data_IF_708883059895
#
_entry.id   IF_708883059895
#
_cell.length_a   1.000
_cell.length_b   1.000
_cell.length_c   1.000
_cell.angle_alpha   90.00
_cell.angle_beta   90.00
_cell.angle_gamma   90.00
#
_symmetry.space_group_name_H-M   'P 1'
#
loop_
_entity.id
_entity.type
_entity.pdbx_description
1 polymer ?
#
# COMPACT_ATOMS: atom_id res chain seq x y z
N UNK A 1 6.14 22.43 -17.56
CA UNK A 1 5.34 21.41 -16.04
C UNK A 1 4.90 20.25 -17.05
N UNK A 2 4.46 20.33 -18.43
CA UNK A 2 3.79 19.44 -19.18
C UNK A 2 4.58 18.03 -19.73
N UNK A 3 5.65 18.99 -20.10
CA UNK A 3 6.33 17.89 -20.94
C UNK A 3 7.55 16.95 -19.67
N UNK A 4 7.72 17.50 -18.48
CA UNK A 4 8.59 16.79 -17.66
C UNK A 4 7.32 15.24 -17.26
N UNK A 5 5.92 16.13 -17.29
CA UNK A 5 4.80 15.26 -16.56
C UNK A 5 4.83 13.96 -17.76
N UNK A 6 4.63 14.46 -19.02
CA UNK A 6 5.09 13.45 -20.11
C UNK A 6 6.03 12.55 -20.01
N UNK A 7 7.35 13.20 -19.74
CA UNK A 7 8.56 12.58 -19.35
C UNK A 7 8.84 11.11 -18.87
N UNK A 8 7.78 11.66 -17.20
CA UNK A 8 7.67 10.49 -16.21
C UNK A 8 6.40 9.58 -16.66
N UNK A 9 5.60 9.95 -17.27
CA UNK A 9 4.34 9.02 -17.60
C UNK A 9 4.76 8.00 -18.83
N UNK A 10 6.41 8.25 -19.91
CA UNK A 10 6.43 7.38 -20.24
C UNK A 10 7.66 6.73 -19.96
N UNK A 11 8.19 7.13 -19.04
CA UNK A 11 9.25 6.29 -18.01
C UNK A 11 8.00 5.13 -17.25
N UNK A 12 7.33 5.32 -16.84
CA UNK A 12 6.38 4.21 -16.26
C UNK A 12 5.40 3.21 -17.34
N UNK A 13 4.90 3.90 -18.46
CA UNK A 13 4.61 2.84 -19.30
C UNK A 13 5.67 2.20 -19.66
N UNK A 14 7.00 2.79 -20.45
CA UNK A 14 8.13 2.05 -21.09
C UNK A 14 8.27 0.77 -20.02
N UNK A 15 8.73 1.18 -18.95
CA UNK A 15 9.08 0.48 -17.84
C UNK A 15 8.02 -0.72 -17.56
N UNK A 16 6.97 -0.39 -17.47
CA UNK A 16 5.67 -1.56 -17.65
C UNK A 16 5.69 -2.31 -18.97
N UNK A 17 5.95 -1.63 -20.28
CA UNK A 17 5.67 -2.29 -21.22
C UNK A 17 7.16 -3.31 -21.22
N UNK A 18 8.15 -2.98 -21.10
CA UNK A 18 9.41 -3.65 -20.80
C UNK A 18 9.26 -5.44 -20.24
N UNK A 19 8.87 -5.15 -19.21
CA UNK A 19 7.75 -6.25 -18.85
C UNK A 19 6.92 -7.61 -19.04
N UNK A 20 5.85 -6.81 -20.01
CA UNK A 20 4.60 -7.16 -20.83
C UNK A 20 5.90 -8.58 -21.90
N UNK A 21 6.96 -8.30 -22.17
CA UNK A 21 7.72 -8.84 -23.66
C UNK A 21 8.16 -10.59 -23.58
N UNK A 22 7.02 -11.13 -22.31
CA UNK A 22 7.22 -12.37 -22.19
C UNK A 22 5.59 -12.97 -22.65
N UNK A 23 5.57 -13.44 -23.94
CA UNK A 23 4.35 -13.86 -24.62
C UNK A 23 3.97 -15.16 -24.11
N UNK A 24 2.99 -15.08 -24.00
CA UNK A 24 1.79 -15.75 -23.19
C UNK A 24 1.64 -15.81 -21.84
N UNK A 25 2.35 -15.06 -20.91
CA UNK A 25 1.32 -14.94 -19.33
C UNK A 25 0.51 -14.37 -18.84
N UNK A 26 -0.33 -14.85 -18.22
CA UNK A 26 -1.57 -14.21 -17.61
C UNK A 26 -1.19 -12.62 -17.21
N UNK A 27 -2.17 -11.63 -17.35
CA UNK A 27 -2.24 -10.40 -16.87
C UNK A 27 -1.21 -10.01 -15.51
N UNK A 28 -2.15 -10.75 -14.44
CA UNK A 28 -2.17 -10.99 -12.92
C UNK A 28 -0.28 -11.63 -12.62
N UNK A 29 0.41 -12.26 -13.96
CA UNK A 29 1.43 -12.62 -13.70
C UNK A 29 2.60 -11.99 -14.25
N UNK A 30 2.52 -11.01 -15.20
CA UNK A 30 3.18 -10.30 -15.59
C UNK A 30 3.16 -9.26 -15.08
N UNK A 31 2.22 -8.38 -13.72
CA UNK A 31 2.55 -7.63 -13.20
C UNK A 31 2.27 -7.80 -11.35
N UNK A 32 2.83 -9.08 -11.11
CA UNK A 32 3.16 -9.90 -9.77
C UNK A 32 3.74 -8.93 -8.76
N UNK A 33 3.58 -8.79 -7.92
CA UNK A 33 3.51 -7.82 -6.31
C UNK A 33 5.52 -7.92 -6.40
N UNK A 34 5.99 -9.25 -6.54
CA UNK A 34 7.34 -9.20 -6.47
C UNK A 34 8.51 -8.16 -7.65
N UNK A 35 7.33 -8.85 -8.86
CA UNK A 35 7.57 -7.86 -10.18
C UNK A 35 7.72 -6.60 -10.11
N UNK A 36 6.78 -6.36 -9.82
CA UNK A 36 6.27 -4.81 -9.61
C UNK A 36 7.86 -3.83 -8.72
N UNK A 37 7.65 -4.86 -7.55
CA UNK A 37 9.04 -4.17 -6.60
C UNK A 37 10.64 -4.21 -7.22
N UNK A 38 10.57 -5.15 -8.14
CA UNK A 38 11.48 -5.38 -8.39
C UNK A 38 11.99 -4.01 -9.48
N UNK A 39 10.85 -3.67 -10.40
CA UNK A 39 11.42 -2.80 -11.80
C UNK A 39 10.64 -1.65 -11.21
N UNK A 40 10.08 -1.10 -10.41
CA UNK A 40 9.09 0.00 -9.90
C UNK A 40 9.59 0.37 -8.58
N UNK A 41 9.44 -0.66 -7.45
CA UNK A 41 9.81 -0.06 -6.52
C UNK A 41 11.57 0.16 -6.10
N UNK A 42 12.15 -0.63 -6.36
CA UNK A 42 13.24 -0.65 -6.24
C UNK A 42 13.89 0.65 -6.83
N UNK A 43 13.73 0.73 -8.04
CA UNK A 43 14.33 1.91 -9.14
C UNK A 43 13.54 3.35 -8.63
N UNK A 44 12.18 3.65 -7.72
CA UNK A 44 12.02 4.52 -6.92
C UNK A 44 12.45 4.55 -5.54
N UNK A 45 13.05 3.27 -5.09
CA UNK A 45 13.97 3.71 -3.74
C UNK A 45 14.97 4.32 -4.09
N UNK A 46 15.86 3.96 -5.08
CA UNK A 46 17.18 4.19 -4.86
C UNK A 46 17.01 5.62 -5.92
N UNK A 47 15.80 6.14 -6.53
CA UNK A 47 15.67 7.46 -6.73
C UNK A 47 15.65 8.53 -5.42
N UNK A 48 14.55 7.83 -4.24
CA UNK A 48 14.10 8.69 -3.19
C UNK A 48 15.72 8.64 -2.37
N UNK A 49 16.52 8.04 -2.66
CA UNK A 49 17.42 7.99 -1.59
C UNK A 49 18.77 8.51 -2.07
N UNK A 50 19.05 8.51 -3.27
CA UNK A 50 19.68 9.41 -4.06
C UNK A 50 20.78 10.23 -3.65
N UNK A 51 20.07 11.64 -3.02
CA UNK A 51 20.94 12.35 -2.24
C UNK A 51 20.63 12.72 -0.86
N UNK A 52 20.47 11.56 -0.14
CA UNK A 52 19.80 11.33 1.49
C UNK A 52 21.04 10.55 1.47
N UNK A 53 21.49 10.58 2.96
CA UNK A 53 22.35 10.42 3.91
C UNK A 53 21.81 8.63 4.71
N UNK A 54 22.63 7.64 5.05
CA UNK A 54 22.57 6.59 5.34
C UNK A 54 21.15 6.05 6.45
N UNK A 55 21.06 7.43 7.41
CA UNK A 55 20.33 7.49 8.48
C UNK A 55 19.09 8.01 7.85
N UNK A 56 18.68 8.20 6.89
CA UNK A 56 17.12 8.43 6.23
C UNK A 56 16.57 7.09 5.84
N UNK A 57 17.62 6.67 4.73
CA UNK A 57 17.52 5.29 4.69
C UNK A 57 17.03 4.03 5.96
N UNK A 58 17.39 4.40 6.92
CA UNK A 58 17.36 3.85 7.84
C UNK A 58 16.18 3.71 8.98
N UNK A 59 15.73 5.05 8.79
CA UNK A 59 14.76 5.57 9.03
C UNK A 59 13.50 5.07 8.57
N UNK A 60 13.52 4.97 7.19
CA UNK A 60 12.33 4.52 5.99
C UNK A 60 11.95 2.83 6.22
N UNK A 61 13.41 2.28 6.67
CA UNK A 61 12.86 0.89 7.01
C UNK A 61 12.95 0.53 8.06
N UNK A 62 12.87 1.40 9.26
CA UNK A 62 12.46 1.31 10.73
C UNK A 62 11.00 1.36 11.10
N UNK A 63 10.19 1.16 12.28
CA UNK A 63 8.95 1.64 12.96
C UNK A 63 9.09 3.12 13.77
N UNK A 64 10.74 3.74 13.36
CA UNK A 64 10.31 4.68 14.31
C UNK A 64 10.38 5.84 13.13
N UNK A 65 9.22 6.77 13.40
CA UNK A 65 8.23 7.65 12.43
C UNK A 65 7.55 6.90 11.86
N UNK A 66 6.94 5.69 11.92
CA UNK A 66 5.65 5.26 11.51
C UNK A 66 4.58 6.01 11.75
N UNK A 67 3.69 6.00 10.61
CA UNK A 67 2.49 6.73 11.04
C UNK A 67 2.01 6.67 12.40
N UNK A 68 0.95 7.71 13.29
CA UNK A 68 0.80 6.60 14.75
C UNK A 68 -0.97 5.82 13.76
N UNK A 69 -1.07 6.28 13.42
CA UNK A 69 -2.07 5.72 11.92
C UNK A 69 -2.03 4.85 11.19
N UNK A 70 -2.94 3.47 11.37
CA UNK A 70 -2.14 2.23 10.72
C UNK A 70 -3.02 2.54 8.97
N UNK A 71 -1.98 2.84 8.12
CA UNK A 71 -2.17 2.19 7.09
C UNK A 71 -2.66 1.19 5.91
N UNK A 72 -2.88 0.25 6.56
CA UNK A 72 -2.89 -1.11 6.42
C UNK A 72 -4.23 -1.56 5.33
N UNK A 73 -3.60 -1.87 4.17
CA UNK A 73 -5.14 -2.11 3.10
C UNK A 73 -5.74 -3.54 3.13
N UNK A 74 -6.89 -3.26 3.57
CA UNK A 74 -7.58 -4.35 3.94
C UNK A 74 -7.74 -5.52 2.36
N UNK A 75 -7.35 -6.70 2.86
CA UNK A 75 -7.36 -8.10 1.53
C UNK A 75 -8.65 -8.63 1.42
N UNK A 76 -9.32 -9.12 0.05
CA UNK A 76 -10.42 -9.62 0.78
C UNK A 76 -10.49 -11.40 1.99
N UNK A 77 -11.69 -11.02 2.96
CA UNK A 77 -11.77 -12.16 3.92
C UNK A 77 -11.13 -11.44 4.96
N UNK A 78 -10.28 -10.65 5.11
CA UNK A 78 -10.10 -9.83 6.65
C UNK A 78 -10.96 -9.43 7.25
N UNK A 79 -10.71 -9.67 8.87
CA UNK A 79 -11.73 -8.92 9.34
C UNK A 79 -11.48 -7.24 9.52
N UNK A 80 -12.59 -6.75 9.13
CA UNK A 80 -12.80 -4.99 9.78
C UNK A 80 -13.50 -4.54 10.74
N UNK A 81 -13.28 -4.09 11.55
CA UNK A 81 -13.87 -3.42 12.26
C UNK A 81 -14.45 -2.03 12.67
N UNK A 82 -15.74 -1.86 13.01
CA UNK A 82 -15.85 -0.06 13.12
C UNK A 82 -16.80 -0.48 14.94
N UNK A 83 -16.44 0.86 15.59
CA UNK A 83 -16.67 0.76 16.78
C UNK A 83 -17.86 2.10 16.34
N UNK A 84 -19.18 1.40 17.12
CA UNK A 84 -20.41 2.05 16.71
C UNK A 84 -20.38 3.28 17.48
N UNK A 85 -20.33 3.33 19.21
CA UNK A 85 -19.86 4.35 19.73
C UNK A 85 -18.73 5.12 19.42
N UNK A 86 -18.22 5.06 18.96
CA UNK A 86 -16.91 6.21 18.72
C UNK A 86 -16.81 6.68 17.65
N UNK A 87 -17.54 6.21 16.01
CA UNK A 87 -17.49 6.03 15.14
C UNK A 87 -18.06 7.86 14.83
N UNK A 88 -17.25 8.66 14.14
CA UNK A 88 -17.69 9.90 13.85
C UNK A 88 -18.88 10.16 12.66
N UNK A 89 -18.20 8.84 11.96
CA UNK A 89 -19.40 8.68 10.40
C UNK A 89 -19.29 7.21 10.22
N UNK A 90 -20.03 6.01 9.38
CA UNK A 90 -20.08 5.01 8.87
C UNK A 90 -18.86 4.17 8.26
N UNK A 91 -17.99 5.40 7.73
CA UNK A 91 -16.27 4.92 7.23
C UNK A 91 -15.49 4.44 7.74
N UNK A 92 -15.20 5.08 9.71
CA UNK A 92 -14.80 4.50 10.23
C UNK A 92 -14.03 3.39 10.40
N UNK A 93 -13.14 2.75 10.48
CA UNK A 93 -12.79 1.39 10.01
C UNK A 93 -11.43 1.01 10.61
N UNK A 94 -11.16 -0.11 10.90
CA UNK A 94 -9.91 -0.61 11.86
C UNK A 94 -9.24 -2.32 11.62
N UNK A 95 -8.40 -2.39 11.03
CA UNK A 95 -8.02 -3.85 11.12
C UNK A 95 -8.17 -4.43 12.45
N UNK A 96 -7.86 -6.10 12.49
CA UNK A 96 -8.23 -6.72 13.33
C UNK A 96 -7.18 -6.51 14.54
N UNK A 97 -5.87 -6.11 13.99
CA UNK A 97 -4.92 -5.73 15.08
C UNK A 97 -5.13 -4.51 15.69
N UNK A 98 -5.07 -3.07 14.91
CA UNK A 98 -5.38 -2.22 15.89
C UNK A 98 -6.76 -2.51 16.93
N UNK A 99 -7.82 -2.57 16.20
CA UNK A 99 -8.76 -2.86 17.25
C UNK A 99 -8.54 -3.74 18.80
N UNK A 100 -7.90 -5.15 18.17
CA UNK A 100 -7.45 -5.64 19.57
C UNK A 100 -6.62 -5.00 20.32
N UNK A 101 -5.51 -4.00 20.13
CA UNK A 101 -4.47 -3.30 20.75
C UNK A 101 -5.42 -1.61 21.68
N UNK A 102 -6.84 -1.65 21.09
CA UNK A 102 -7.32 -0.29 21.21
C UNK A 102 -8.24 -0.23 22.74
N UNK A 103 -8.80 0.66 23.02
CA UNK A 103 -10.13 0.57 24.08
C UNK A 103 -11.30 0.01 23.54
N UNK A 104 -11.58 0.34 21.97
CA UNK A 104 -12.76 0.05 21.38
C UNK A 104 -12.85 -1.40 21.30
N UNK A 105 -12.00 -2.57 21.92
CA UNK A 105 -12.86 -3.61 22.08
C UNK A 105 -14.11 -3.87 23.41
N UNK A 106 -13.40 -2.86 23.95
CA UNK A 106 -15.12 -2.49 25.26
C UNK A 106 -16.32 -1.69 24.56
N UNK A 107 -15.93 -1.26 23.38
CA UNK A 107 -16.94 -0.16 23.21
C UNK A 107 -18.59 -1.52 22.35
N UNK A 108 -19.46 -1.36 22.05
CA UNK A 108 -20.51 -1.56 20.97
C UNK A 108 -19.74 -1.42 19.58
N UNK A 109 -19.49 -2.63 18.99
CA UNK A 109 -18.73 -2.46 17.59
C UNK A 109 -19.14 -3.57 17.00
N UNK A 110 -18.59 -3.66 15.67
CA UNK A 110 -19.24 -4.44 14.29
C UNK A 110 -18.32 -5.25 13.71
N UNK A 111 -18.39 -6.09 13.24
CA UNK A 111 -17.13 -6.60 12.05
C UNK A 111 -17.92 -6.77 10.65
N UNK A 112 -17.04 -7.11 10.00
CA UNK A 112 -17.26 -7.61 8.72
C UNK A 112 -16.18 -8.51 7.51
N UNK A 113 -16.20 -8.98 6.88
CA UNK A 113 -15.39 -9.24 5.58
C UNK A 113 -15.00 -8.45 4.94
N UNK A 114 -13.74 -7.87 4.77
CA UNK A 114 -13.85 -7.00 3.72
C UNK A 114 -13.96 -8.26 2.33
N UNK A 115 -15.03 -7.35 1.37
CA UNK A 115 -15.20 -7.76 -0.17
C UNK A 115 -14.49 -6.60 -1.01
N UNK A 116 -13.41 -5.90 -0.41
CA UNK A 116 -12.56 -4.77 -1.74
C UNK A 116 -11.92 -5.95 -1.89
N UNK A 117 -12.04 -6.02 -3.75
CA UNK A 117 -11.30 -6.99 -4.61
C UNK A 117 -10.03 -6.48 -4.26
N UNK A 118 -8.87 -7.07 -4.31
CA UNK A 118 -7.38 -7.08 -4.91
C UNK A 118 -7.48 -5.62 -5.84
N UNK A 119 -7.29 -4.50 -5.94
CA UNK A 119 -7.42 -3.72 -6.91
C UNK A 119 -5.54 -3.80 -7.44
N UNK A 120 -6.09 -4.89 -8.20
CA UNK A 120 -4.58 -5.12 -8.76
C UNK A 120 -4.48 -3.56 -10.37
#
# INVERSE_FOLDING_TARGET
>A
MDEIKRRIDNIFINGLLVTTNESGKHVNQLFSNARLETLVGARLKEFIFEEHGPAVKAWFYSDFGALEMCTKVFKPGENVYTCIDCQKNGTCTMCYDCFQHSEHVHHKNKNWKSNKPDTT
#
